data_IF_458907619093
#
_entry.id   IF_458907619093
#
_cell.length_a   1.000
_cell.length_b   1.000
_cell.length_c   1.000
_cell.angle_alpha   90.00
_cell.angle_beta   90.00
_cell.angle_gamma   90.00
#
_symmetry.space_group_name_H-M   'P 1'
#
loop_
_entity.id
_entity.type
_entity.pdbx_description
1 polymer ?
#
# COMPACT_ATOMS: atom_id res chain seq x y z
N UNK A 1 2.46 29.14 -3.53
CA UNK A 1 2.21 27.31 -3.74
C UNK A 1 2.88 26.56 -2.83
N UNK A 2 2.99 26.05 -1.32
CA UNK A 2 3.82 25.33 -0.56
C UNK A 2 3.60 24.48 -1.25
N UNK A 3 4.82 23.90 -1.97
CA UNK A 3 5.20 22.34 -2.22
C UNK A 3 5.28 21.73 -0.91
N UNK A 4 4.31 20.54 -1.92
CA UNK A 4 4.07 19.26 -0.87
C UNK A 4 5.09 18.52 -0.82
N UNK A 5 5.66 18.72 0.56
CA UNK A 5 7.27 17.70 1.21
C UNK A 5 7.63 16.54 1.70
N UNK A 6 7.76 15.50 1.03
CA UNK A 6 7.23 14.45 1.76
C UNK A 6 8.70 14.34 2.55
N UNK A 7 8.64 14.06 4.03
CA UNK A 7 9.48 14.08 5.26
C UNK A 7 10.46 12.81 4.71
N UNK A 8 11.34 12.84 5.21
CA UNK A 8 12.30 11.99 5.37
C UNK A 8 12.42 10.81 6.61
N UNK A 9 12.35 9.83 6.15
CA UNK A 9 12.42 8.99 7.27
C UNK A 9 13.28 7.97 7.43
N UNK A 10 13.96 7.19 8.75
CA UNK A 10 14.78 6.07 8.90
C UNK A 10 13.98 4.87 8.43
N UNK A 11 14.39 3.51 8.71
CA UNK A 11 14.15 2.47 8.40
C UNK A 11 13.34 2.10 9.89
N UNK A 12 12.21 1.58 9.14
CA UNK A 12 11.26 0.90 10.33
C UNK A 12 11.28 -0.25 10.42
N UNK A 13 11.43 -1.28 11.64
CA UNK A 13 11.55 -2.04 11.84
C UNK A 13 10.88 -2.76 13.26
N UNK A 14 10.07 -4.73 12.87
CA UNK A 14 10.05 -5.37 14.11
C UNK A 14 10.35 -6.23 14.54
N UNK A 15 11.91 -5.97 13.89
CA UNK A 15 12.73 -7.31 14.76
C UNK A 15 12.96 -7.96 13.72
N UNK A 16 11.60 -8.55 12.47
CA UNK A 16 12.09 -9.67 11.91
C UNK A 16 12.23 -9.15 10.23
N UNK A 17 11.61 -7.87 10.18
CA UNK A 17 11.82 -7.10 8.63
C UNK A 17 12.30 -5.81 9.01
N UNK A 18 12.87 -5.17 7.83
CA UNK A 18 12.45 -3.58 7.79
C UNK A 18 12.49 -3.18 6.92
N UNK A 19 11.48 -2.21 6.86
CA UNK A 19 11.18 -1.33 5.51
C UNK A 19 12.16 -0.15 5.42
N UNK A 20 12.42 0.25 4.11
CA UNK A 20 13.63 1.65 4.06
C UNK A 20 12.65 2.02 3.18
N UNK A 21 12.60 3.53 3.03
CA UNK A 21 12.56 4.71 2.05
C UNK A 21 13.59 4.15 0.86
N UNK A 22 12.67 4.18 -0.14
CA UNK A 22 13.36 3.78 -1.51
C UNK A 22 12.99 5.14 -2.41
N UNK A 23 12.41 5.45 -2.68
CA UNK A 23 11.45 6.52 -3.35
C UNK A 23 10.60 7.56 -2.84
N UNK A 24 10.46 9.02 -2.58
CA UNK A 24 9.19 9.85 -2.66
C UNK A 24 9.29 10.05 -3.64
N UNK A 25 7.93 9.94 -4.76
CA UNK A 25 7.72 10.70 -5.62
C UNK A 25 6.63 11.51 -5.46
N UNK A 26 6.49 12.86 -5.99
CA UNK A 26 5.83 13.75 -5.44
C UNK A 26 4.27 13.69 -5.88
N UNK A 27 4.23 13.37 -6.61
CA UNK A 27 3.11 12.78 -7.83
C UNK A 27 3.21 13.75 -9.06
N UNK A 28 2.60 13.23 -9.90
CA UNK A 28 2.11 14.74 -10.96
C UNK A 28 0.56 14.81 -11.23
N UNK A 29 0.21 15.44 -10.94
CA UNK A 29 -1.08 16.09 -11.17
C UNK A 29 -1.58 16.38 -12.31
N UNK A 30 -1.00 16.51 -13.82
CA UNK A 30 -0.83 16.65 -14.89
C UNK A 30 -1.18 14.97 -15.17
N UNK A 31 -1.21 14.21 -14.92
CA UNK A 31 -1.26 12.40 -14.85
C UNK A 31 -1.88 12.40 -13.72
N UNK A 32 -2.77 13.00 -13.25
CA UNK A 32 -3.66 12.21 -12.02
C UNK A 32 -2.86 11.46 -11.06
N UNK A 33 -1.85 11.51 -11.05
CA UNK A 33 -0.76 10.69 -9.77
C UNK A 33 -0.64 11.27 -8.64
N UNK A 34 -1.01 10.67 -7.61
CA UNK A 34 -0.93 11.58 -6.08
C UNK A 34 0.96 11.32 -5.99
N UNK A 35 0.96 11.84 -4.98
CA UNK A 35 2.54 11.52 -3.75
C UNK A 35 2.71 10.26 -3.76
N UNK A 36 3.75 9.60 -3.90
CA UNK A 36 3.92 8.03 -3.41
C UNK A 36 5.39 8.07 -2.53
N UNK A 37 5.28 7.64 -0.97
CA UNK A 37 6.30 6.86 -1.18
C UNK A 37 6.30 5.39 -1.11
N UNK A 38 7.49 4.78 -1.66
CA UNK A 38 7.98 3.19 -2.04
C UNK A 38 8.87 3.10 -1.28
N UNK A 39 8.69 1.88 -0.42
CA UNK A 39 9.60 1.30 0.23
C UNK A 39 10.20 -0.12 -0.14
N UNK A 40 11.51 -0.54 0.15
CA UNK A 40 11.59 -1.72 -0.06
C UNK A 40 11.98 -2.14 1.48
N UNK A 41 10.96 -3.99 1.40
CA UNK A 41 11.12 -4.70 2.16
C UNK A 41 12.05 -5.48 2.64
N UNK A 42 12.82 -5.70 3.70
CA UNK A 42 14.12 -6.28 3.37
C UNK A 42 14.13 -7.55 5.18
N UNK A 43 14.85 -8.36 5.33
CA UNK A 43 15.19 -9.34 6.25
C UNK A 43 16.05 -8.16 7.22
N UNK A 44 15.81 -8.24 8.34
CA UNK A 44 16.86 -7.20 8.69
C UNK A 44 18.03 -8.37 9.01
N UNK A 45 19.21 -7.44 8.73
CA UNK A 45 20.50 -7.90 8.46
C UNK A 45 20.75 -8.09 7.05
N UNK A 46 19.57 -8.10 6.51
CA UNK A 46 20.37 -8.36 5.11
C UNK A 46 19.97 -7.61 4.31
N UNK A 47 20.99 -6.86 3.34
CA UNK A 47 20.27 -5.57 2.30
C UNK A 47 19.66 -5.88 1.36
N UNK A 48 19.17 -7.07 1.10
CA UNK A 48 18.69 -7.47 -0.27
C UNK A 48 17.22 -7.29 0.36
N UNK A 49 16.88 -6.56 -1.22
CA UNK A 49 14.88 -6.51 -1.23
C UNK A 49 14.42 -7.89 -1.33
N UNK A 50 13.29 -8.03 -0.70
CA UNK A 50 12.57 -9.43 -0.65
C UNK A 50 11.32 -9.14 -1.01
N UNK A 51 11.09 -7.87 -0.92
CA UNK A 51 9.64 -7.32 -1.80
C UNK A 51 9.88 -5.33 -1.39
N UNK A 52 8.56 -5.12 -1.73
CA UNK A 52 8.35 -3.66 -1.94
C UNK A 52 7.11 -3.13 -1.45
N UNK A 53 6.69 -2.21 -0.38
CA UNK A 53 5.33 -1.90 0.04
C UNK A 53 5.22 -0.02 -0.14
N UNK A 54 4.34 -0.04 -0.53
CA UNK A 54 4.04 1.77 -1.17
C UNK A 54 3.11 2.34 -0.20
N UNK A 55 2.84 3.75 0.05
CA UNK A 55 1.97 3.94 0.76
C UNK A 55 1.37 6.06 -0.21
N UNK A 56 0.43 5.79 -1.03
CA UNK A 56 0.28 6.57 -2.00
C UNK A 56 -0.72 7.55 -1.12
N UNK A 57 0.07 9.04 -1.36
CA UNK A 57 -0.44 10.14 -0.07
C UNK A 57 -1.48 10.94 -0.99
N UNK A 58 -2.56 10.63 -1.00
CA UNK A 58 -3.75 11.16 -1.33
C UNK A 58 -5.36 10.67 -0.83
N UNK A 59 -6.10 11.22 -1.58
CA UNK A 59 -7.89 10.64 -1.39
C UNK A 59 -8.61 11.17 -1.88
N UNK A 60 -8.01 10.48 -3.55
CA UNK A 60 -8.69 10.71 -4.40
C UNK A 60 -9.94 9.45 -4.63
N UNK A 61 -10.51 9.48 -5.17
CA UNK A 61 -12.11 8.56 -5.78
C UNK A 61 -11.47 7.06 -6.20
N UNK A 62 -10.89 7.41 -7.11
CA UNK A 62 -9.38 6.35 -7.72
C UNK A 62 -8.72 5.53 -6.60
N UNK A 63 -8.81 6.07 -5.48
CA UNK A 63 -7.43 5.50 -4.75
C UNK A 63 -8.87 4.75 -3.76
N UNK A 64 -9.43 5.51 -3.28
CA UNK A 64 -10.70 5.01 -2.29
C UNK A 64 -11.09 3.47 -2.66
N UNK A 65 -12.16 3.58 -4.04
CA UNK A 65 -12.72 2.87 -4.89
C UNK A 65 -12.10 1.58 -5.22
N UNK A 66 -10.66 1.88 -5.89
CA UNK A 66 -10.50 1.04 -7.11
C UNK A 66 -8.12 0.62 -6.34
N UNK A 67 -7.77 1.60 -6.88
CA UNK A 67 -6.41 1.52 -6.53
C UNK A 67 -5.79 1.25 -4.97
N UNK A 68 -6.39 1.62 -3.87
CA UNK A 68 -6.29 1.51 -2.74
C UNK A 68 -4.90 2.46 -2.44
N UNK A 69 -4.78 3.15 -1.06
CA UNK A 69 -3.68 3.96 -0.84
C UNK A 69 -2.68 2.92 -0.55
N UNK A 70 -2.31 1.57 -0.27
CA UNK A 70 -1.15 0.89 0.32
C UNK A 70 -0.95 -0.04 -1.22
N UNK A 71 0.16 -0.33 -1.86
CA UNK A 71 0.50 -1.27 -2.53
C UNK A 71 1.55 -2.13 -1.94
N UNK A 72 1.46 -3.49 -2.65
CA UNK A 72 2.64 -4.35 -1.91
C UNK A 72 2.70 -5.74 -2.74
N UNK A 73 4.00 -5.96 -3.13
CA UNK A 73 4.41 -7.04 -3.16
C UNK A 73 5.69 -7.93 -2.87
N UNK A 74 5.32 -9.22 -2.20
CA UNK A 74 6.41 -9.96 -1.73
C UNK A 74 7.51 -11.27 -2.82
N UNK A 75 8.52 -11.03 -2.74
CA UNK A 75 8.90 -11.63 -4.32
C UNK A 75 8.75 -13.47 -3.89
N UNK A 76 8.63 -13.98 -4.49
CA UNK A 76 8.24 -15.58 -4.92
C UNK A 76 8.29 -16.43 -3.94
N UNK A 77 10.37 -16.08 -3.22
CA UNK A 77 10.65 -17.25 -2.59
C UNK A 77 10.19 -16.62 -1.09
N UNK A 78 9.68 -15.47 -0.68
CA UNK A 78 9.68 -14.61 0.68
C UNK A 78 8.17 -15.43 1.01
N UNK A 79 7.17 -15.67 0.05
CA UNK A 79 5.67 -15.65 0.60
C UNK A 79 5.21 -16.79 1.45
N UNK A 80 4.51 -16.29 2.24
CA UNK A 80 3.70 -17.20 3.43
C UNK A 80 4.27 -16.72 4.64
N UNK A 81 5.10 -15.75 4.90
CA UNK A 81 5.85 -15.46 5.73
C UNK A 81 5.02 -14.11 6.56
N UNK A 82 3.87 -13.48 6.17
CA UNK A 82 3.19 -12.27 6.70
C UNK A 82 4.05 -11.39 6.54
N UNK A 83 4.80 -11.11 5.67
CA UNK A 83 5.78 -10.14 5.68
C UNK A 83 4.83 -8.92 4.71
N UNK A 84 3.77 -9.31 4.33
CA UNK A 84 3.32 -7.91 3.41
C UNK A 84 2.79 -7.22 4.30
N UNK A 85 1.32 -8.25 5.78
CA UNK A 85 1.41 -7.34 6.64
C UNK A 85 2.10 -7.09 7.91
N UNK A 86 3.53 -7.20 7.80
CA UNK A 86 4.31 -6.71 8.58
C UNK A 86 4.87 -5.37 8.16
N UNK A 87 5.22 -5.19 6.77
CA UNK A 87 5.16 -4.03 6.01
C UNK A 87 4.25 -2.95 6.28
N UNK A 88 2.85 -3.43 5.86
CA UNK A 88 1.93 -2.53 6.02
C UNK A 88 1.87 -2.03 7.27
N UNK A 89 1.93 -2.95 8.62
CA UNK A 89 2.23 -1.71 10.26
C UNK A 89 3.00 -1.26 10.00
N UNK A 90 4.53 -0.96 9.54
CA UNK A 90 5.37 -0.37 10.13
C UNK A 90 5.48 1.11 9.26
N UNK A 91 4.79 0.79 8.18
CA UNK A 91 4.38 1.96 7.33
C UNK A 91 3.62 3.01 8.05
N UNK A 92 2.33 2.34 9.15
CA UNK A 92 1.71 3.12 9.62
C UNK A 92 1.85 4.38 10.07
N UNK A 93 2.78 4.53 10.87
CA UNK A 93 3.51 5.77 11.03
C UNK A 93 3.12 6.68 10.43
N UNK A 94 3.89 6.49 8.65
CA UNK A 94 3.92 7.29 7.89
C UNK A 94 2.59 7.77 7.43
N UNK A 95 1.86 7.06 7.17
CA UNK A 95 0.45 7.43 7.41
C UNK A 95 -0.46 8.02 7.87
N UNK A 96 -0.21 8.09 9.66
CA UNK A 96 -0.39 9.17 10.49
C UNK A 96 0.25 10.48 10.11
N UNK A 97 1.39 10.45 10.08
CA UNK A 97 2.14 11.04 9.78
C UNK A 97 1.82 12.52 9.01
N UNK A 98 1.16 12.37 7.76
CA UNK A 98 0.26 12.72 6.29
C UNK A 98 -1.07 13.01 7.14
N UNK A 99 -1.45 12.64 8.19
CA UNK A 99 -2.68 12.55 8.75
C UNK A 99 -3.96 12.06 8.32
N UNK A 100 -3.63 10.57 7.58
CA UNK A 100 -4.62 9.88 7.63
C UNK A 100 -5.64 9.14 8.56
N UNK A 101 -6.72 8.76 9.11
CA UNK A 101 -7.14 8.37 10.16
C UNK A 101 -7.22 6.85 9.47
N UNK A 102 -7.85 6.67 8.09
CA UNK A 102 -8.18 5.55 7.82
C UNK A 102 -7.68 5.48 6.12
N UNK A 103 -6.58 4.17 6.09
CA UNK A 103 -6.71 3.83 4.36
C UNK A 103 -7.28 3.15 4.09
N UNK A 104 -7.61 2.93 2.84
CA UNK A 104 -8.18 1.78 1.79
C UNK A 104 -7.09 0.79 1.24
N UNK A 105 -7.11 -0.35 1.25
CA UNK A 105 -6.53 -1.45 0.44
C UNK A 105 -7.44 -1.92 -0.21
N UNK A 106 -7.28 -2.49 -1.49
CA UNK A 106 -7.41 -3.03 -2.11
C UNK A 106 -6.92 -4.56 -2.72
N UNK A 107 -7.56 -5.16 -2.94
CA UNK A 107 -6.76 -6.56 -3.98
C UNK A 107 -8.35 -7.56 -4.84
N UNK A 108 -7.84 -7.97 -6.07
CA UNK A 108 -8.72 -8.91 -6.64
C UNK A 108 -9.20 -9.98 -5.56
N UNK A 109 -10.38 -10.23 -6.27
CA UNK A 109 -11.42 -10.80 -5.25
C UNK A 109 -10.62 -12.51 -5.27
N UNK A 110 -10.34 -12.51 -6.26
CA UNK A 110 -9.12 -14.26 -6.32
C UNK A 110 -7.70 -14.03 -5.77
N UNK A 111 -7.32 -13.25 -5.32
CA UNK A 111 -6.45 -12.75 -4.53
C UNK A 111 -5.82 -13.09 -2.99
N UNK A 112 -6.34 -14.56 -2.64
CA UNK A 112 -6.73 -15.02 -1.45
C UNK A 112 -5.48 -14.43 -0.65
N UNK A 113 -4.28 -14.07 -0.88
CA UNK A 113 -2.70 -14.02 -0.18
C UNK A 113 -3.16 -12.44 0.25
N UNK A 114 -3.60 -11.57 -0.60
CA UNK A 114 -3.99 -10.36 0.07
C UNK A 114 -5.45 -10.19 0.60
N UNK A 115 -6.41 -10.20 0.76
CA UNK A 115 -7.96 -10.74 1.18
C UNK A 115 -6.84 -11.25 3.15
N UNK A 116 -6.21 -11.99 2.80
CA UNK A 116 -5.72 -12.72 3.84
C UNK A 116 -4.62 -11.67 5.19
N UNK A 117 -3.68 -10.92 3.71
CA UNK A 117 -2.99 -9.78 4.82
C UNK A 117 -3.77 -8.62 5.45
N UNK A 118 -4.87 -8.61 4.31
CA UNK A 118 -6.09 -7.27 5.07
C UNK A 118 -6.78 -7.27 6.54
N UNK A 119 -7.09 -9.24 6.63
CA UNK A 119 -7.42 -9.66 7.56
C UNK A 119 -6.83 -9.64 8.90
N UNK A 120 -5.32 -9.99 8.30
CA UNK A 120 -4.31 -10.08 9.50
C UNK A 120 -3.86 -8.48 10.44
N UNK A 121 -4.25 -7.54 9.34
CA UNK A 121 -4.20 -6.40 9.83
C UNK A 121 -5.30 -5.55 10.32
N UNK A 122 -6.13 -6.50 10.58
CA UNK A 122 -7.89 -5.99 11.33
C UNK A 122 -8.85 -5.40 10.05
N UNK A 123 -8.15 -5.25 9.32
CA UNK A 123 -8.77 -4.08 8.05
C UNK A 123 -10.25 -4.77 7.79
N UNK A 124 -11.69 -3.79 8.08
CA UNK A 124 -12.84 -4.70 7.87
C UNK A 124 -12.79 -4.54 5.83
N UNK A 125 -13.59 -5.43 5.84
CA UNK A 125 -14.06 -5.93 4.06
C UNK A 125 -15.40 -5.04 4.30
N UNK A 126 -15.65 -4.17 3.23
CA UNK A 126 -16.68 -3.51 2.78
C UNK A 126 -17.38 -4.04 1.94
N UNK A 127 -16.91 -4.57 0.71
CA UNK A 127 -17.48 -4.86 -0.39
C UNK A 127 -16.62 -5.57 -1.59
N UNK A 128 -17.26 -5.78 -2.76
CA UNK A 128 -16.65 -6.27 -3.79
C UNK A 128 -17.41 -5.50 -4.82
N UNK A 129 -16.28 -4.54 -5.52
CA UNK A 129 -16.81 -3.18 -6.44
C UNK A 129 -16.59 -4.07 -8.02
N UNK A 130 -16.76 -3.40 -9.34
CA UNK A 130 -16.77 -3.45 -10.04
C UNK A 130 -15.87 -2.42 -10.58
N UNK A 131 -14.83 -2.79 -11.66
CA UNK A 131 -14.09 -1.76 -12.17
C UNK A 131 -14.83 -0.73 -13.21
N UNK A 132 -14.84 0.30 -13.70
CA UNK A 132 -15.02 1.17 -14.23
C UNK A 132 -13.83 0.84 -15.65
N UNK A 133 -14.81 0.51 -16.72
CA UNK A 133 -13.87 0.08 -17.85
C UNK A 133 -13.04 1.37 -18.41
N UNK A 134 -13.00 2.85 -18.28
CA UNK A 134 -12.18 3.87 -18.53
C UNK A 134 -11.07 3.41 -17.35
N UNK A 135 -10.79 2.63 -16.55
CA UNK A 135 -9.88 2.34 -15.66
C UNK A 135 -8.27 1.65 -16.52
N UNK A 136 -7.06 1.71 -16.18
CA UNK A 136 -5.85 1.15 -16.67
C UNK A 136 -6.32 -0.17 -16.22
N UNK A 137 -6.55 -0.37 -14.82
CA UNK A 137 -6.96 -1.57 -14.20
C UNK A 137 -7.72 -2.65 -15.06
N UNK A 138 -8.97 -2.38 -15.94
CA UNK A 138 -9.93 -2.39 -15.90
C UNK A 138 -9.45 -3.13 -17.25
N UNK A 139 -8.12 -2.13 -18.73
CA UNK A 139 -7.96 -2.06 -19.76
C UNK A 139 -6.78 -3.66 -19.87
N UNK A 140 -5.93 -3.68 -18.38
CA UNK A 140 -4.97 -4.78 -18.28
C UNK A 140 -5.84 -6.08 -17.93
N UNK A 141 -7.03 -5.70 -17.82
CA UNK A 141 -7.99 -7.43 -17.69
C UNK A 141 -8.17 -7.86 -15.80
N UNK A 142 -8.51 -7.08 -15.17
CA UNK A 142 -9.23 -6.90 -14.01
C UNK A 142 -10.46 -6.53 -14.30
N UNK A 143 -11.27 -6.89 -13.33
CA UNK A 143 -12.60 -6.71 -13.67
C UNK A 143 -13.47 -6.05 -11.69
N UNK A 144 -12.70 -6.47 -11.07
CA UNK A 144 -13.43 -5.93 -10.07
C UNK A 144 -12.20 -6.21 -8.79
N UNK A 145 -12.64 -5.52 -7.55
CA UNK A 145 -11.98 -5.21 -6.66
C UNK A 145 -12.83 -5.28 -5.13
N UNK A 146 -11.87 -6.59 -4.08
CA UNK A 146 -12.34 -6.22 -2.89
C UNK A 146 -11.77 -4.93 -2.22
N UNK A 147 -12.99 -4.39 -1.43
CA UNK A 147 -12.12 -3.47 -0.88
C UNK A 147 -12.30 -3.43 0.80
N UNK A 148 -11.00 -3.10 1.42
CA UNK A 148 -10.90 -3.05 2.73
C UNK A 148 -10.42 -1.89 3.11
N UNK A 149 -11.33 -1.71 4.66
CA UNK A 149 -10.70 0.08 5.30
C UNK A 149 -10.08 -0.52 6.74
N UNK A 150 -9.38 -0.07 6.72
CA UNK A 150 -8.41 0.18 7.86
C UNK A 150 -8.48 1.14 8.86
N UNK A 151 -8.92 1.37 9.66
CA UNK A 151 -8.89 2.76 10.96
C UNK A 151 -7.75 2.55 11.31
N UNK A 152 -6.70 3.78 11.34
CA UNK A 152 -5.65 3.51 11.85
C UNK A 152 -5.77 4.43 13.61
N UNK A 153 -6.60 4.35 14.02
CA UNK A 153 -7.51 5.20 15.27
C UNK A 153 -7.74 3.76 16.47
#
# INVERSE_FOLDING_TARGET
MSGFELNDYRPFTDGEIEVVVRERYPGDEQRGLVPEYRFAIRLLGNPESIGIVSLRVGNTRHLVMYAGHIGYRIEKDYRGHRYAARACNLIRQVALDQGFKTLWITCNPDNWPSRRTCEILGCEFIEIVDLPEDTDMYQEGERRKCRYRWDLE
#
